data_IF_358564000669
#
_entry.id   IF_358564000669
#
_cell.length_a   1.000
_cell.length_b   1.000
_cell.length_c   1.000
_cell.angle_alpha   90.00
_cell.angle_beta   90.00
_cell.angle_gamma   90.00
#
_symmetry.space_group_name_H-M   'P 1'
#
loop_
_entity.id
_entity.type
_entity.pdbx_description
1 polymer ?
#
# COMPACT_ATOMS: atom_id res chain seq x y z
N UNK A 1 -37.83 -23.41 -4.93
CA UNK A 1 -37.00 -22.36 -4.47
C UNK A 1 -35.94 -22.48 -3.55
N UNK A 2 -34.98 -23.06 -3.79
CA UNK A 2 -33.64 -23.47 -2.88
C UNK A 2 -32.55 -22.22 -2.90
N UNK A 3 -32.86 -20.96 -1.80
CA UNK A 3 -32.37 -20.01 -1.28
C UNK A 3 -30.61 -20.67 -1.13
N UNK A 4 -29.47 -20.63 -2.03
CA UNK A 4 -28.28 -20.80 -1.72
C UNK A 4 -27.87 -19.84 -0.26
N UNK A 5 -27.89 -20.82 0.82
CA UNK A 5 -27.15 -20.20 1.78
C UNK A 5 -25.51 -19.46 1.29
N UNK A 6 -25.29 -18.48 1.02
CA UNK A 6 -23.99 -18.21 1.35
C UNK A 6 -23.27 -18.64 2.02
N UNK A 7 -22.43 -19.66 2.00
CA UNK A 7 -21.47 -19.99 3.23
C UNK A 7 -20.84 -18.97 3.68
N UNK A 8 -20.69 -18.22 4.79
CA UNK A 8 -20.30 -17.18 5.42
C UNK A 8 -18.94 -17.59 5.37
N UNK A 9 -17.60 -16.49 4.74
CA UNK A 9 -16.00 -17.36 4.77
C UNK A 9 -15.88 -17.11 6.31
N UNK A 10 -15.21 -18.24 7.04
CA UNK A 10 -15.13 -17.99 8.19
C UNK A 10 -13.33 -18.12 8.31
N UNK A 11 -12.85 -17.21 7.09
CA UNK A 11 -11.25 -17.35 6.95
C UNK A 11 -11.13 -15.79 6.62
N UNK A 12 -10.18 -15.13 8.09
CA UNK A 12 -10.35 -14.16 8.68
C UNK A 12 -8.94 -13.39 7.59
N UNK A 13 -8.35 -14.40 6.85
CA UNK A 13 -6.96 -13.84 6.16
C UNK A 13 -7.25 -13.14 4.82
N UNK A 14 -8.82 -13.66 4.44
CA UNK A 14 -9.69 -13.18 3.28
C UNK A 14 -9.93 -11.55 3.63
N UNK A 15 -10.59 -11.43 4.56
CA UNK A 15 -10.57 -10.13 4.75
C UNK A 15 -10.10 -8.69 4.85
N UNK A 16 -10.25 -7.58 4.25
CA UNK A 16 -9.53 -6.09 4.37
C UNK A 16 -10.02 -6.01 6.26
N UNK A 17 -9.31 -4.69 6.23
CA UNK A 17 -9.22 -3.78 7.40
C UNK A 17 -10.73 -3.34 7.35
N UNK A 18 -11.42 -2.75 6.42
CA UNK A 18 -13.11 -2.10 6.33
C UNK A 18 -13.79 -3.58 6.71
N UNK A 19 -13.82 -4.93 6.46
CA UNK A 19 -14.35 -6.12 6.53
C UNK A 19 -14.69 -6.11 8.28
N UNK A 20 -12.76 -6.02 8.63
CA UNK A 20 -13.02 -6.19 10.00
C UNK A 20 -13.29 -5.34 11.07
N UNK A 21 -13.80 -4.02 10.63
CA UNK A 21 -14.01 -3.02 11.33
C UNK A 21 -15.72 -3.22 10.96
N UNK A 22 -15.91 -3.42 10.16
CA UNK A 22 -17.42 -3.19 10.04
C UNK A 22 -18.37 -4.44 10.51
N UNK A 23 -17.39 -5.95 10.91
CA UNK A 23 -17.80 -7.08 11.34
C UNK A 23 -17.99 -6.43 13.01
N UNK A 24 -17.24 -5.29 13.34
CA UNK A 24 -17.45 -5.18 15.15
C UNK A 24 -18.30 -3.76 14.94
N UNK A 25 -18.86 -3.23 14.02
CA UNK A 25 -19.46 -2.12 13.71
C UNK A 25 -18.56 -0.88 14.80
N UNK A 26 -17.46 -1.18 14.17
CA UNK A 26 -16.59 0.03 15.06
C UNK A 26 -15.63 1.14 13.69
N UNK A 27 -15.55 2.21 14.35
CA UNK A 27 -15.36 3.30 13.16
C UNK A 27 -13.61 2.87 12.82
N UNK A 28 -12.50 3.49 11.77
CA UNK A 28 -11.76 3.10 11.37
C UNK A 28 -10.54 4.04 12.51
N UNK A 29 -10.87 5.12 12.98
CA UNK A 29 -10.22 5.62 14.35
C UNK A 29 -10.72 5.03 15.76
N UNK A 30 -10.71 3.71 15.87
CA UNK A 30 -10.63 2.90 17.40
C UNK A 30 -10.80 3.41 18.60
N UNK A 31 -11.07 3.55 19.48
CA UNK A 31 -10.90 3.39 20.81
C UNK A 31 -10.26 2.19 21.74
N UNK A 32 -9.81 2.42 23.31
CA UNK A 32 -10.13 1.46 23.96
C UNK A 32 -10.85 0.66 24.53
N UNK A 33 -12.39 2.31 24.23
CA UNK A 33 -14.11 2.06 24.88
C UNK A 33 -14.45 0.97 23.42
N UNK A 34 -14.11 1.28 22.15
CA UNK A 34 -14.38 0.41 21.43
C UNK A 34 -14.40 -1.27 21.23
N UNK A 35 -12.70 -1.07 21.71
CA UNK A 35 -12.21 -2.60 21.63
C UNK A 35 -12.72 -3.13 22.92
N UNK A 36 -13.16 -2.36 24.18
CA UNK A 36 -13.99 -3.60 24.78
C UNK A 36 -15.50 -3.79 24.26
N UNK A 37 -15.84 -2.96 23.67
CA UNK A 37 -17.16 -3.26 22.98
C UNK A 37 -17.04 -4.44 22.16
N UNK A 38 -15.79 -4.49 21.10
CA UNK A 38 -15.69 -5.39 20.43
C UNK A 38 -15.23 -7.26 21.45
N UNK A 39 -14.89 -6.71 22.50
CA UNK A 39 -14.64 -8.38 23.47
C UNK A 39 -15.77 -8.50 24.05
N UNK A 40 -16.55 -7.30 24.06
CA UNK A 40 -17.81 -8.25 24.38
C UNK A 40 -18.60 -9.13 23.23
N UNK A 41 -18.75 -8.54 21.87
CA UNK A 41 -19.37 -9.55 21.07
C UNK A 41 -18.96 -10.68 20.80
N UNK A 42 -17.60 -11.15 20.79
CA UNK A 42 -16.25 -12.07 20.86
C UNK A 42 -17.20 -12.82 22.76
N UNK A 43 -17.44 -12.30 23.10
CA UNK A 43 -17.46 -13.28 24.09
C UNK A 43 -19.10 -13.64 24.28
N UNK A 44 -20.07 -12.73 23.50
CA UNK A 44 -21.20 -13.21 23.28
C UNK A 44 -20.97 -14.13 22.09
N UNK A 45 -20.13 -14.11 21.37
CA UNK A 45 -20.39 -15.79 19.69
C UNK A 45 -19.75 -16.74 20.44
N UNK A 46 -19.48 -16.93 22.07
CA UNK A 46 -18.97 -18.25 22.30
C UNK A 46 -20.14 -18.86 22.13
N UNK A 47 -19.94 -20.46 21.94
CA UNK A 47 -20.81 -21.63 22.06
C UNK A 47 -21.99 -22.20 22.80
N UNK A 48 -21.06 -21.53 24.33
CA UNK A 48 -22.45 -22.08 25.12
C UNK A 48 -23.41 -21.02 25.43
N UNK A 49 -22.99 -19.59 24.74
CA UNK A 49 -23.87 -18.59 24.85
C UNK A 49 -24.90 -18.68 23.70
N UNK A 50 -24.33 -18.69 22.41
CA UNK A 50 -24.79 -18.40 21.19
C UNK A 50 -24.71 -19.67 20.18
N UNK A 51 -25.27 -20.81 21.12
CA UNK A 51 -25.05 -21.88 20.37
C UNK A 51 -24.62 -22.14 18.82
N UNK A 52 -23.94 -21.32 18.65
CA UNK A 52 -23.03 -21.91 17.40
C UNK A 52 -22.19 -22.64 17.50
N UNK A 53 -21.16 -22.80 15.95
CA UNK A 53 -20.51 -23.38 15.75
C UNK A 53 -19.29 -22.94 16.47
N UNK A 54 -18.61 -23.53 17.47
CA UNK A 54 -17.02 -23.28 17.25
C UNK A 54 -16.20 -22.70 16.62
N UNK A 55 -16.63 -22.57 15.20
CA UNK A 55 -15.62 -21.43 14.34
C UNK A 55 -16.26 -20.53 14.26
N UNK A 56 -17.12 -20.10 14.33
CA UNK A 56 -17.65 -18.54 14.61
C UNK A 56 -17.13 -18.06 15.63
N UNK A 57 -16.82 -18.62 17.23
CA UNK A 57 -16.15 -17.93 17.87
C UNK A 57 -14.66 -18.24 17.95
N UNK A 58 -13.58 -19.15 16.87
CA UNK A 58 -12.37 -19.12 16.58
C UNK A 58 -12.08 -17.70 15.34
N UNK A 59 -13.51 -17.75 14.16
CA UNK A 59 -13.07 -16.70 13.56
C UNK A 59 -13.44 -15.28 14.21
N UNK A 60 -14.09 -14.75 15.52
CA UNK A 60 -14.41 -13.67 15.81
C UNK A 60 -13.18 -13.56 16.68
N UNK A 61 -12.77 -14.25 17.41
CA UNK A 61 -11.43 -14.50 18.44
C UNK A 61 -9.96 -14.21 17.33
N UNK A 62 -10.04 -14.41 16.54
CA UNK A 62 -8.82 -13.94 15.35
C UNK A 62 -9.06 -12.95 14.94
N UNK A 63 -10.27 -12.33 14.66
CA UNK A 63 -10.57 -10.68 14.03
C UNK A 63 -10.24 -10.06 15.32
N UNK A 64 -10.83 -10.06 16.68
CA UNK A 64 -10.64 -9.27 17.56
C UNK A 64 -8.83 -9.37 17.82
N UNK A 65 -7.96 -10.45 18.18
CA UNK A 65 -6.79 -10.53 17.95
C UNK A 65 -6.25 -9.33 17.17
N UNK A 66 -6.69 -9.14 16.19
CA UNK A 66 -6.12 -8.29 14.90
C UNK A 66 -6.34 -7.21 15.30
N UNK A 67 -7.45 -6.80 15.56
CA UNK A 67 -7.97 -5.40 16.15
C UNK A 67 -6.81 -4.66 17.16
N UNK A 68 -6.75 -5.59 18.11
CA UNK A 68 -5.86 -5.35 19.43
C UNK A 68 -4.75 -5.31 18.92
N UNK A 69 -3.72 -6.28 18.15
CA UNK A 69 -2.40 -5.64 17.94
C UNK A 69 -2.36 -4.66 16.43
N UNK A 70 -3.51 -3.94 15.94
CA UNK A 70 -3.80 -3.04 15.67
C UNK A 70 -3.62 -1.73 16.22
N UNK A 71 -3.69 -1.83 17.45
CA UNK A 71 -4.26 -0.65 18.24
C UNK A 71 -3.45 -0.42 19.49
N UNK A 72 -2.27 -1.94 19.36
CA UNK A 72 -1.27 -1.88 20.41
C UNK A 72 -0.20 -1.18 19.38
N UNK A 73 0.10 -1.99 18.47
CA UNK A 73 1.12 -1.12 17.27
C UNK A 73 0.69 0.80 17.52
N UNK A 74 0.06 0.80 17.16
CA UNK A 74 -0.85 2.48 17.13
C UNK A 74 0.14 3.21 18.26
N UNK A 75 -0.49 2.13 19.62
CA UNK A 75 0.01 3.23 20.92
C UNK A 75 1.42 2.42 21.15
N UNK A 76 1.98 2.03 20.82
CA UNK A 76 3.32 1.70 21.04
C UNK A 76 4.24 3.11 20.15
N UNK A 77 3.53 3.30 19.20
CA UNK A 77 4.27 4.18 18.58
C UNK A 77 4.35 5.88 19.46
N UNK A 78 3.26 5.87 20.53
CA UNK A 78 3.11 7.07 21.21
C UNK A 78 3.75 6.75 22.22
N UNK A 79 4.19 5.31 22.76
CA UNK A 79 4.69 5.30 24.13
C UNK A 79 6.28 5.11 24.31
N UNK A 80 6.95 4.29 23.13
CA UNK A 80 8.33 3.61 23.20
C UNK A 80 9.48 5.45 22.75
N UNK A 81 9.59 6.27 23.41
CA UNK A 81 10.93 7.03 23.56
C UNK A 81 11.51 6.47 24.58
N UNK A 82 11.75 5.05 25.21
CA UNK A 82 12.86 4.20 25.80
C UNK A 82 13.40 3.35 24.44
N UNK A 83 14.70 4.14 24.61
CA UNK A 83 16.01 3.96 24.06
C UNK A 83 16.30 2.97 23.76
N UNK A 84 15.37 1.34 23.01
CA UNK A 84 16.28 0.13 23.03
C UNK A 84 16.66 0.43 21.82
N UNK A 85 17.92 -0.21 22.20
CA UNK A 85 19.04 0.07 21.39
C UNK A 85 19.22 -0.70 19.71
N UNK A 86 18.87 -0.05 18.84
CA UNK A 86 18.24 -0.48 17.71
C UNK A 86 19.93 -1.81 17.09
N UNK A 87 20.79 -1.94 18.28
CA UNK A 87 22.21 -2.80 17.67
C UNK A 87 21.22 -3.98 17.44
N UNK A 88 21.61 -4.61 15.71
CA UNK A 88 21.23 -5.97 15.87
C UNK A 88 21.94 -6.70 16.88
N UNK A 89 21.42 -6.90 17.87
CA UNK A 89 21.73 -8.01 18.71
C UNK A 89 21.66 -9.44 18.17
N UNK A 90 22.86 -9.81 18.38
CA UNK A 90 22.87 -11.53 17.81
C UNK A 90 22.24 -11.93 19.01
N UNK A 91 21.13 -12.02 19.99
CA UNK A 91 20.29 -12.49 20.88
C UNK A 91 20.07 -13.68 20.19
N UNK A 92 21.43 -14.72 21.24
CA UNK A 92 21.00 -16.11 21.76
C UNK A 92 19.81 -17.12 21.44
N UNK A 93 19.16 -16.46 20.82
CA UNK A 93 17.12 -17.30 20.42
C UNK A 93 18.00 -18.39 18.91
N UNK A 94 19.23 -17.98 18.45
CA UNK A 94 19.74 -18.75 17.40
C UNK A 94 20.53 -19.86 17.49
N UNK A 95 21.00 -20.09 18.34
CA UNK A 95 21.69 -21.08 18.40
C UNK A 95 21.24 -22.13 18.34
N UNK A 96 20.20 -22.96 18.66
CA UNK A 96 19.18 -23.81 17.89
C UNK A 96 19.45 -24.13 16.60
N UNK A 97 19.05 -23.06 16.40
CA UNK A 97 19.02 -22.81 14.46
C UNK A 97 20.14 -23.25 13.53
N UNK A 98 21.07 -22.61 14.07
CA UNK A 98 22.73 -22.80 13.70
C UNK A 98 22.84 -24.02 14.03
N UNK A 99 22.58 -24.78 15.03
CA UNK A 99 22.82 -26.27 15.51
C UNK A 99 21.98 -26.85 14.45
N UNK A 100 20.94 -26.70 13.99
CA UNK A 100 20.22 -27.64 13.11
C UNK A 100 20.45 -26.97 11.86
N UNK A 101 20.89 -25.64 11.14
CA UNK A 101 21.35 -25.32 9.81
C UNK A 101 23.02 -26.48 10.13
N UNK A 102 23.86 -26.56 10.79
CA UNK A 102 24.98 -27.13 10.58
C UNK A 102 24.80 -28.62 10.65
N UNK A 103 23.99 -29.19 11.32
CA UNK A 103 23.65 -30.51 10.93
C UNK A 103 22.72 -30.60 9.54
N UNK A 104 22.30 -30.39 8.91
CA UNK A 104 21.49 -30.17 8.03
C UNK A 104 22.66 -30.14 6.57
N UNK A 105 23.32 -29.28 6.81
CA UNK A 105 24.37 -29.12 5.54
C UNK A 105 25.79 -30.20 5.70
N UNK A 106 25.68 -30.84 6.45
CA UNK A 106 26.47 -31.72 7.38
C UNK A 106 25.73 -33.44 6.96
N UNK A 107 24.44 -33.25 6.82
CA UNK A 107 24.01 -34.65 6.00
C UNK A 107 23.63 -34.64 4.56
N UNK A 108 23.03 -32.95 4.15
CA UNK A 108 23.43 -32.50 2.68
C UNK A 108 24.37 -31.65 2.35
N UNK A 109 25.88 -32.91 2.37
CA UNK A 109 26.92 -32.16 1.97
C UNK A 109 27.99 -32.47 0.89
N UNK A 110 26.58 -32.53 -0.29
CA UNK A 110 26.18 -31.53 -1.66
C UNK A 110 26.23 -30.49 -1.89
N UNK A 111 25.66 -30.35 -0.47
CA UNK A 111 25.79 -28.19 -0.68
C UNK A 111 26.53 -28.10 0.10
N UNK A 112 27.70 -28.46 0.54
CA UNK A 112 28.58 -27.77 1.50
C UNK A 112 30.07 -27.85 0.89
N UNK A 113 29.93 -29.18 -0.05
CA UNK A 113 30.96 -28.86 -1.57
C UNK A 113 31.30 -27.91 -2.21
N UNK A 114 32.16 -27.15 -2.73
CA UNK A 114 32.25 -26.24 -3.30
C UNK A 114 31.99 -26.05 -4.41
N UNK A 115 30.62 -26.85 -5.04
CA UNK A 115 30.45 -26.54 -6.37
C UNK A 115 28.94 -25.23 -6.13
N UNK A 116 29.70 -24.18 -5.82
CA UNK A 116 28.33 -23.21 -5.41
C UNK A 116 27.01 -23.12 -6.69
N UNK A 117 26.53 -23.85 -7.43
CA UNK A 117 25.59 -24.36 -8.20
C UNK A 117 24.44 -24.86 -7.64
N UNK A 118 24.52 -25.85 -6.94
CA UNK A 118 23.86 -26.49 -5.99
C UNK A 118 23.05 -26.03 -4.98
N UNK A 119 23.74 -25.02 -4.37
CA UNK A 119 23.73 -24.78 -3.46
C UNK A 119 22.56 -23.29 -3.45
N UNK A 120 23.24 -22.62 -4.97
CA UNK A 120 22.65 -21.45 -5.28
C UNK A 120 20.99 -21.46 -5.59
N UNK A 121 21.00 -23.07 -6.63
CA UNK A 121 19.95 -23.22 -6.76
C UNK A 121 18.51 -23.66 -5.68
N UNK A 122 19.32 -24.71 -4.81
CA UNK A 122 18.86 -24.98 -3.30
C UNK A 122 18.07 -23.34 -3.07
N UNK A 123 19.09 -22.61 -2.54
CA UNK A 123 19.22 -20.93 -1.69
C UNK A 123 17.88 -20.60 -2.86
N UNK A 124 17.83 -20.20 -3.89
CA UNK A 124 16.85 -19.76 -4.74
C UNK A 124 15.47 -20.60 -4.68
N UNK A 125 15.42 -21.17 -4.43
CA UNK A 125 14.05 -22.63 -5.10
C UNK A 125 13.87 -21.96 -2.93
N UNK A 126 14.52 -22.33 -2.59
CA UNK A 126 13.54 -21.77 -0.55
C UNK A 126 13.40 -20.57 -0.72
N UNK A 127 14.18 -19.53 -1.45
CA UNK A 127 13.88 -18.17 -1.06
C UNK A 127 12.80 -18.08 -2.21
N UNK A 128 12.04 -18.04 -3.57
CA UNK A 128 11.16 -18.02 -4.35
C UNK A 128 9.84 -18.46 -3.33
N UNK A 129 9.85 -19.44 -2.70
CA UNK A 129 9.30 -20.31 -1.63
C UNK A 129 8.55 -19.49 -0.59
N UNK A 130 10.06 -18.71 -0.04
CA UNK A 130 9.09 -18.05 1.35
C UNK A 130 9.58 -16.31 1.43
N UNK A 131 10.02 -15.91 -0.02
CA UNK A 131 9.71 -14.52 0.02
C UNK A 131 8.44 -14.11 -0.18
N UNK A 132 8.23 -12.68 0.78
CA UNK A 132 6.96 -12.33 0.63
C UNK A 132 6.61 -11.37 -0.52
N UNK A 133 5.72 -11.42 -0.87
CA UNK A 133 5.43 -10.57 -2.50
C UNK A 133 4.77 -9.43 -2.06
N UNK A 134 5.05 -7.97 -2.79
CA UNK A 134 4.77 -7.02 -2.03
C UNK A 134 3.59 -6.07 -3.22
N UNK A 135 2.89 -6.03 -3.75
CA UNK A 135 2.01 -5.64 -4.68
C UNK A 135 3.14 -4.06 -5.77
N UNK A 136 3.86 -3.54 -4.67
CA UNK A 136 5.24 -2.56 -5.14
C UNK A 136 6.42 -3.52 -5.89
N UNK A 137 6.14 -4.94 -5.81
CA UNK A 137 7.45 -5.38 -6.72
C UNK A 137 7.02 -6.36 -7.66
N UNK A 138 5.34 -6.87 -7.72
CA UNK A 138 4.78 -7.18 -8.70
C UNK A 138 3.97 -6.04 -9.49
N UNK A 139 3.45 -4.96 -9.57
CA UNK A 139 3.46 -3.76 -10.15
C UNK A 139 4.67 -3.18 -10.71
N UNK A 140 4.37 -3.11 -11.64
CA UNK A 140 5.61 -2.48 -12.73
C UNK A 140 5.28 -2.20 -14.43
N UNK A 141 5.61 -2.01 -15.00
CA UNK A 141 5.53 -1.68 -16.74
C UNK A 141 5.93 -3.05 -17.77
N UNK A 142 6.20 -4.22 -17.01
CA UNK A 142 6.61 -5.11 -17.76
C UNK A 142 5.42 -5.61 -19.22
N UNK A 143 4.05 -5.79 -18.47
CA UNK A 143 3.05 -6.31 -19.68
C UNK A 143 2.69 -4.96 -20.55
N UNK A 144 2.66 -3.95 -20.16
CA UNK A 144 2.51 -3.11 -20.96
C UNK A 144 3.76 -2.55 -22.06
N UNK A 145 5.04 -2.79 -21.49
CA UNK A 145 6.38 -2.65 -22.48
C UNK A 145 6.00 -3.62 -23.23
N UNK A 146 6.13 -4.76 -23.10
CA UNK A 146 5.50 -6.01 -23.93
C UNK A 146 4.48 -6.11 -25.10
N UNK A 147 3.44 -5.33 -24.75
CA UNK A 147 2.22 -4.73 -25.50
C UNK A 147 2.37 -3.58 -26.51
N UNK A 148 1.73 -4.02 -27.25
CA UNK A 148 1.49 -2.87 -28.44
C UNK A 148 0.75 -1.52 -27.91
N UNK A 149 -0.16 -1.78 -26.69
CA UNK A 149 -0.98 -0.72 -26.06
C UNK A 149 -0.19 0.45 -26.08
N UNK A 150 -1.00 1.48 -26.40
CA UNK A 150 -0.73 3.37 -26.39
C UNK A 150 0.13 3.39 -27.42
N UNK A 151 0.48 2.07 -28.51
CA UNK A 151 1.15 2.41 -29.73
C UNK A 151 0.53 3.55 -30.40
N UNK A 152 0.88 4.58 -31.24
CA UNK A 152 0.12 5.57 -31.92
C UNK A 152 -0.44 5.00 -33.31
N UNK A 153 -1.59 3.79 -33.42
CA UNK A 153 -1.89 3.26 -34.89
C UNK A 153 -2.37 4.33 -35.79
N UNK A 154 -2.55 5.45 -35.33
CA UNK A 154 -2.67 6.41 -36.92
C UNK A 154 -1.99 6.47 -37.96
N UNK A 155 -2.24 5.50 -38.78
CA UNK A 155 -1.88 5.87 -40.06
C UNK A 155 -0.84 6.77 -40.24
N UNK A 156 0.38 5.60 -41.43
CA UNK A 156 1.56 6.39 -42.06
C UNK A 156 1.06 7.81 -42.81
N UNK A 157 0.08 8.84 -42.92
CA UNK A 157 -0.33 9.44 -44.03
C UNK A 157 -0.46 10.47 -43.12
N UNK A 158 -0.56 11.17 -41.82
CA UNK A 158 -0.60 12.12 -41.56
C UNK A 158 -0.17 13.37 -42.50
N UNK A 159 -0.70 13.90 -43.19
CA UNK A 159 -0.17 15.28 -44.05
C UNK A 159 0.31 16.44 -42.88
N UNK A 160 1.14 17.45 -43.21
CA UNK A 160 0.99 18.65 -42.29
C UNK A 160 -0.19 19.35 -42.11
N UNK A 161 -1.19 19.21 -42.97
CA UNK A 161 -2.64 19.76 -42.67
C UNK A 161 -3.35 19.57 -41.82
N UNK A 162 -3.03 17.97 -41.47
CA UNK A 162 -3.64 17.27 -40.98
C UNK A 162 -2.96 16.98 -39.06
N UNK A 163 -2.23 17.47 -38.80
CA UNK A 163 -1.08 17.27 -37.78
C UNK A 163 -2.09 17.96 -36.78
N UNK A 164 -2.03 19.01 -37.17
CA UNK A 164 -2.71 19.56 -36.23
C UNK A 164 -4.02 19.50 -35.21
N UNK A 165 -4.99 19.00 -36.08
CA UNK A 165 -6.03 18.38 -35.78
C UNK A 165 -5.56 17.08 -35.07
N UNK A 166 -4.70 16.12 -35.42
CA UNK A 166 -4.36 14.98 -34.76
C UNK A 166 -3.90 15.65 -33.33
N UNK A 167 -3.13 16.54 -33.47
CA UNK A 167 -2.49 17.04 -32.11
C UNK A 167 -3.51 17.06 -31.20
N UNK A 168 -4.27 18.06 -31.65
CA UNK A 168 -5.88 18.53 -30.79
C UNK A 168 -6.44 17.48 -30.04
N UNK A 169 -6.64 16.25 -31.07
CA UNK A 169 -7.28 15.26 -30.40
C UNK A 169 -6.52 14.27 -29.49
N UNK A 170 -5.11 14.20 -29.26
CA UNK A 170 -4.36 13.58 -28.96
C UNK A 170 -3.64 14.30 -27.03
N UNK A 171 -4.13 15.87 -27.21
CA UNK A 171 -4.50 17.00 -26.30
C UNK A 171 -5.54 16.43 -25.12
N UNK A 172 -6.70 16.64 -25.80
CA UNK A 172 -7.86 16.21 -25.83
C UNK A 172 -7.94 15.15 -24.75
N UNK A 173 -7.36 13.80 -25.36
CA UNK A 173 -7.91 12.67 -24.79
C UNK A 173 -6.83 12.63 -23.58
N UNK A 174 -5.77 13.35 -23.77
CA UNK A 174 -5.11 13.26 -22.56
C UNK A 174 -5.30 14.19 -21.46
N UNK A 175 -5.93 15.24 -21.72
CA UNK A 175 -6.56 16.17 -21.03
C UNK A 175 -7.31 15.24 -19.89
N UNK A 176 -8.25 14.06 -20.52
CA UNK A 176 -9.18 13.58 -19.81
C UNK A 176 -8.55 12.27 -18.99
N UNK A 177 -7.59 12.06 -19.32
CA UNK A 177 -7.05 11.26 -18.43
C UNK A 177 -5.73 11.74 -16.96
N UNK A 178 -5.50 13.11 -16.55
CA UNK A 178 -5.17 13.81 -15.97
C UNK A 178 -5.79 14.01 -14.85
N UNK A 179 -5.43 13.54 -13.77
CA UNK A 179 -5.69 13.69 -12.21
C UNK A 179 -5.22 14.75 -12.07
N UNK A 180 -6.32 15.53 -11.59
CA UNK A 180 -6.06 16.92 -10.85
C UNK A 180 -6.17 16.45 -9.11
N UNK A 181 -5.10 16.87 -8.93
CA UNK A 181 -4.46 16.44 -7.45
C UNK A 181 -4.69 18.00 -6.77
N UNK A 182 -5.27 18.28 -5.71
CA UNK A 182 -5.24 19.47 -4.90
C UNK A 182 -4.33 19.74 -4.24
N UNK A 183 -3.78 21.03 -3.78
CA UNK A 183 -2.74 21.68 -3.06
C UNK A 183 -2.08 20.02 -2.15
N UNK A 184 -0.33 19.88 -3.09
CA UNK A 184 0.07 18.59 -2.06
C UNK A 184 0.56 19.28 -0.97
N UNK A 185 0.58 18.81 0.31
CA UNK A 185 1.19 19.79 1.45
C UNK A 185 2.85 19.74 0.34
N UNK A 186 3.70 20.03 0.37
CA UNK A 186 5.36 20.06 0.46
C UNK A 186 5.80 19.55 1.62
N UNK A 187 5.22 18.03 1.86
CA UNK A 187 5.85 17.22 2.95
C UNK A 187 7.55 16.88 2.29
N UNK A 188 8.25 17.66 2.75
CA UNK A 188 9.92 17.39 2.35
C UNK A 188 10.28 16.00 2.73
N UNK A 189 10.10 15.03 1.40
CA UNK A 189 10.64 13.60 0.90
C UNK A 189 11.97 13.73 1.65
N UNK A 190 12.69 15.13 1.15
CA UNK A 190 13.92 15.51 1.21
C UNK A 190 14.41 14.86 3.09
N UNK A 191 13.87 13.80 4.10
CA UNK A 191 14.04 13.71 4.88
C UNK A 191 14.47 11.90 4.55
N UNK A 192 14.60 11.14 3.43
CA UNK A 192 15.22 9.70 3.94
C UNK A 192 14.42 8.84 3.89
N UNK A 193 12.93 9.08 3.80
CA UNK A 193 11.93 8.46 3.98
C UNK A 193 10.93 7.38 3.10
N UNK A 194 11.19 5.97 3.10
CA UNK A 194 10.24 5.61 2.31
C UNK A 194 8.74 4.96 2.93
N UNK A 195 7.84 5.18 1.65
CA UNK A 195 6.73 4.67 2.34
C UNK A 195 6.57 3.42 2.79
N UNK A 196 6.35 3.51 4.25
CA UNK A 196 6.17 1.62 5.21
C UNK A 196 4.96 1.15 4.29
N UNK A 197 3.84 1.63 3.48
CA UNK A 197 2.89 1.03 2.72
C UNK A 197 3.82 0.38 1.77
N UNK A 198 3.09 -0.95 1.17
CA UNK A 198 3.04 -1.95 0.51
C UNK A 198 2.19 -1.63 -1.33
N UNK A 199 2.18 -0.91 -0.70
CA UNK A 199 1.07 -0.21 -2.03
C UNK A 199 1.99 0.09 -3.40
N UNK A 200 2.11 -0.28 -4.35
CA UNK A 200 2.73 0.47 -5.19
C UNK A 200 2.26 2.06 -5.51
N UNK A 201 3.43 2.51 -5.55
CA UNK A 201 2.94 3.94 -5.83
C UNK A 201 2.73 4.21 -7.82
N UNK A 202 1.72 5.51 -7.69
CA UNK A 202 0.96 5.81 -9.20
C UNK A 202 1.88 5.81 -9.91
N UNK A 203 2.87 6.25 -9.59
CA UNK A 203 4.13 6.44 -10.73
C UNK A 203 5.51 6.34 -10.14
N UNK A 204 6.15 6.07 -10.97
CA UNK A 204 7.81 5.88 -10.31
C UNK A 204 8.62 7.05 -10.46
N UNK A 205 7.91 7.98 -10.87
CA UNK A 205 8.70 9.35 -10.88
C UNK A 205 9.80 9.89 -9.83
N UNK A 206 10.84 10.33 -9.94
CA UNK A 206 11.30 11.66 -9.01
C UNK A 206 10.55 12.37 -8.60
N UNK A 207 11.09 12.98 -7.55
CA UNK A 207 10.56 14.44 -6.48
C UNK A 207 10.90 15.63 -7.41
N UNK A 208 9.98 16.45 -7.46
CA UNK A 208 10.64 17.88 -8.87
C UNK A 208 11.71 18.58 -8.15
N UNK A 209 12.14 18.00 -6.25
CA UNK A 209 13.64 18.19 -6.03
C UNK A 209 14.17 17.40 -5.96
N UNK A 210 14.27 16.43 -6.80
CA UNK A 210 15.37 15.22 -6.07
C UNK A 210 16.51 15.27 -6.97
N UNK A 211 17.79 15.35 -6.14
CA UNK A 211 18.96 15.61 -6.33
C UNK A 211 19.40 14.46 -8.27
N UNK A 212 18.62 13.65 -7.89
CA UNK A 212 18.57 12.38 -9.25
C UNK A 212 17.00 12.45 -9.60
N UNK A 213 17.00 13.14 -10.97
CA UNK A 213 15.83 13.81 -11.65
C UNK A 213 15.19 12.45 -12.44
N UNK A 214 14.72 11.37 -12.44
CA UNK A 214 14.29 10.54 -13.67
C UNK A 214 12.62 10.86 -13.67
N UNK A 215 12.45 10.15 -14.65
CA UNK A 215 10.79 10.24 -15.05
C UNK A 215 10.17 8.65 -15.07
N UNK A 216 9.32 8.88 -14.71
CA UNK A 216 8.61 7.09 -15.15
C UNK A 216 8.21 7.10 -16.49
N UNK A 217 8.87 5.29 -16.44
CA UNK A 217 8.93 5.02 -18.08
C UNK A 217 7.69 4.83 -19.04
N UNK A 218 6.53 4.63 -18.22
CA UNK A 218 5.05 4.89 -18.64
C UNK A 218 4.61 5.99 -19.27
N UNK A 219 4.78 7.06 -18.22
CA UNK A 219 4.16 8.42 -18.31
C UNK A 219 5.24 8.92 -19.44
N UNK A 220 6.66 8.93 -19.26
CA UNK A 220 7.58 9.21 -20.13
C UNK A 220 6.86 8.87 -21.67
N UNK A 221 6.38 7.80 -21.92
CA UNK A 221 5.96 7.22 -23.29
C UNK A 221 4.63 7.58 -23.50
N UNK A 222 4.01 7.74 -22.75
CA UNK A 222 2.19 7.76 -22.92
C UNK A 222 1.95 9.50 -22.76
N UNK A 223 2.70 10.22 -22.36
CA UNK A 223 2.45 11.43 -21.57
C UNK A 223 3.08 12.83 -23.05
N UNK A 224 3.52 12.35 -24.38
CA UNK A 224 4.37 13.20 -25.24
C UNK A 224 3.67 14.31 -25.63
N UNK A 225 2.56 14.98 -25.02
CA UNK A 225 2.26 16.44 -25.59
C UNK A 225 1.62 16.73 -23.95
N UNK A 226 1.71 18.46 -24.45
CA UNK A 226 0.76 19.22 -23.39
C UNK A 226 -0.30 19.35 -23.41
N UNK A 227 -1.51 19.13 -22.29
CA UNK A 227 -2.38 18.44 -22.63
C UNK A 227 -3.45 20.27 -22.61
N UNK A 228 -2.77 20.83 -23.30
CA UNK A 228 -3.57 22.35 -23.30
C UNK A 228 -4.30 22.61 -24.32
N UNK A 229 -5.50 22.56 -24.57
CA UNK A 229 -6.56 22.60 -25.74
C UNK A 229 -7.05 24.25 -25.95
N UNK A 230 -7.18 24.34 -27.21
CA UNK A 230 -8.02 25.88 -27.70
C UNK A 230 -9.01 26.20 -26.52
N UNK A 231 -9.86 25.09 -26.24
CA UNK A 231 -11.27 25.13 -25.66
C UNK A 231 -10.84 26.03 -24.21
N UNK A 232 -9.32 25.60 -23.59
CA UNK A 232 -9.03 26.03 -22.41
C UNK A 232 -8.67 27.92 -22.20
N UNK A 233 -8.02 28.01 -23.03
CA UNK A 233 -7.99 29.55 -23.91
C UNK A 233 -9.35 30.27 -23.67
N UNK A 234 -10.18 29.82 -24.49
CA UNK A 234 -11.54 30.22 -24.78
C UNK A 234 -12.29 29.97 -23.37
N UNK A 235 -12.33 29.27 -22.29
CA UNK A 235 -13.06 28.88 -21.11
C UNK A 235 -12.77 29.57 -20.42
N UNK A 236 -11.67 30.72 -20.21
CA UNK A 236 -10.47 31.37 -19.50
C UNK A 236 -11.24 32.71 -19.97
N UNK A 237 -11.63 33.42 -19.17
CA UNK A 237 -11.73 34.96 -18.80
C UNK A 237 -10.91 35.96 -19.45
N UNK A 238 -11.27 36.33 -20.36
CA UNK A 238 -10.31 37.47 -21.06
C UNK A 238 -10.85 38.90 -21.38
N UNK A 239 -9.62 39.43 -20.79
CA UNK A 239 -9.72 40.82 -20.35
C UNK A 239 -9.21 42.11 -21.64
N UNK A 240 -9.86 42.96 -21.82
CA UNK A 240 -9.86 44.21 -22.80
C UNK A 240 -8.75 45.18 -22.87
N UNK A 241 -8.64 45.39 -21.07
CA UNK A 241 -7.60 46.56 -21.10
C UNK A 241 -7.24 46.11 -19.05
N UNK A 242 -6.41 46.92 -18.77
CA UNK A 242 -5.78 46.79 -17.52
C UNK A 242 -6.80 46.62 -16.13
N UNK A 243 -7.53 47.59 -16.46
CA UNK A 243 -8.48 48.25 -15.57
C UNK A 243 -9.42 47.05 -15.57
N UNK A 244 -10.15 46.52 -16.03
CA UNK A 244 -11.19 45.57 -16.08
C UNK A 244 -10.20 44.14 -15.96
N UNK A 245 -8.75 43.64 -15.69
CA UNK A 245 -8.31 42.58 -15.07
C UNK A 245 -8.44 42.92 -13.50
N UNK A 246 -7.69 44.30 -13.33
CA UNK A 246 -7.51 44.51 -12.01
C UNK A 246 -8.59 44.70 -11.31
N UNK A 247 -9.75 45.00 -11.65
CA UNK A 247 -11.21 45.24 -10.99
C UNK A 247 -11.29 43.43 -10.84
N UNK A 248 -11.28 42.69 -11.85
CA UNK A 248 -12.12 40.67 -11.91
C UNK A 248 -10.85 40.59 -10.80
N UNK A 249 -9.74 41.25 -10.41
CA UNK A 249 -8.91 40.69 -9.20
C UNK A 249 -8.95 40.85 -8.38
N UNK A 250 -9.47 42.42 -8.02
CA UNK A 250 -10.79 43.11 -6.96
C UNK A 250 -11.91 41.85 -6.30
N UNK A 251 -12.55 41.33 -7.63
CA UNK A 251 -13.77 40.63 -6.92
C UNK A 251 -13.45 39.16 -6.99
N UNK A 252 -12.34 38.70 -6.68
CA UNK A 252 -11.61 37.33 -6.39
C UNK A 252 -11.43 37.36 -4.99
N UNK A 253 -12.35 36.41 -4.16
CA UNK A 253 -11.99 36.20 -3.05
C UNK A 253 -10.80 35.61 -2.68
N UNK A 254 -9.68 36.41 -2.26
CA UNK A 254 -8.42 36.15 -1.30
C UNK A 254 -8.63 36.05 -0.37
N UNK A 255 -9.68 35.80 0.78
CA UNK A 255 -9.60 35.84 2.00
C UNK A 255 -9.00 35.10 2.63
N UNK A 256 -8.29 34.60 3.48
CA UNK A 256 -7.66 33.46 3.90
C UNK A 256 -8.75 32.72 4.96
N UNK A 257 -8.97 31.42 5.00
CA UNK A 257 -9.74 30.40 5.42
C UNK A 257 -9.87 31.63 6.89
N UNK A 258 -11.34 31.74 7.06
CA UNK A 258 -11.61 31.67 9.18
C UNK A 258 -11.08 30.93 9.56
N UNK A 259 -11.01 30.94 11.05
CA UNK A 259 -10.21 30.08 12.11
C UNK A 259 -11.18 29.37 11.95
N UNK A 260 -12.46 29.37 12.25
CA UNK A 260 -13.12 27.94 12.19
C UNK A 260 -13.12 27.05 10.96
N UNK A 261 -12.93 27.70 9.96
CA UNK A 261 -12.90 26.59 8.93
C UNK A 261 -11.45 26.73 8.91
N UNK A 262 -10.55 26.74 8.81
CA UNK A 262 -9.04 26.42 9.23
C UNK A 262 -8.86 25.58 10.29
N UNK A 263 -9.11 25.47 10.99
CA UNK A 263 -10.00 24.25 12.14
C UNK A 263 -10.09 22.69 11.44
N UNK A 264 -11.11 22.96 11.36
CA UNK A 264 -11.74 22.16 10.67
C UNK A 264 -11.13 21.45 9.51
N UNK A 265 -10.77 21.88 8.27
CA UNK A 265 -10.06 22.00 7.74
C UNK A 265 -7.95 20.63 8.37
N UNK A 266 -7.86 21.43 9.11
CA UNK A 266 -6.98 20.68 9.95
C UNK A 266 -7.57 19.33 11.26
N UNK A 267 -8.62 19.41 11.17
CA UNK A 267 -9.46 17.91 12.06
C UNK A 267 -9.50 17.31 10.66
N UNK A 268 -9.97 17.44 10.08
CA UNK A 268 -10.21 16.52 8.62
C UNK A 268 -9.01 15.80 8.31
N UNK A 269 -7.74 16.64 8.41
CA UNK A 269 -6.45 16.13 7.71
C UNK A 269 -6.14 15.51 8.95
N UNK A 270 -6.35 15.64 10.28
CA UNK A 270 -5.79 14.85 11.29
C UNK A 270 -6.23 13.45 11.16
N UNK A 271 -7.78 13.64 10.83
CA UNK A 271 -8.48 12.17 10.54
C UNK A 271 -8.25 11.37 9.79
N UNK A 272 -7.55 11.95 8.23
CA UNK A 272 -7.21 11.31 7.11
C UNK A 272 -5.71 10.97 7.54
N UNK A 273 -5.10 11.65 8.34
CA UNK A 273 -3.64 11.13 8.84
C UNK A 273 -3.96 9.48 9.91
N UNK A 274 -4.49 9.53 10.71
CA UNK A 274 -5.53 8.54 11.28
C UNK A 274 -5.72 7.23 10.59
N UNK A 275 -6.59 7.78 9.63
CA UNK A 275 -7.19 6.27 9.01
C UNK A 275 -5.80 5.86 8.17
N UNK A 276 -5.10 6.83 7.71
CA UNK A 276 -3.91 5.92 6.80
C UNK A 276 -2.69 5.39 7.92
N UNK A 277 -2.43 5.77 9.19
CA UNK A 277 -1.77 5.39 10.34
C UNK A 277 -2.07 3.58 10.64
N UNK A 278 -3.51 3.90 10.60
CA UNK A 278 -4.45 2.75 10.74
C UNK A 278 -4.09 1.32 9.72
N UNK A 279 -4.89 1.92 8.69
CA UNK A 279 -4.22 1.07 7.37
C UNK A 279 -3.12 0.87 7.25
N UNK A 280 -1.78 1.48 7.28
CA UNK A 280 -0.37 1.25 7.76
C UNK A 280 -0.33 -0.33 8.31
N UNK A 281 -0.90 0.08 9.85
CA UNK A 281 -0.15 -0.25 10.93
C UNK A 281 -1.37 -2.27 10.41
N UNK A 282 -2.29 -2.14 10.15
CA UNK A 282 -2.92 -3.27 10.01
C UNK A 282 -2.13 -4.18 8.46
N UNK A 283 -1.69 -3.70 7.19
CA UNK A 283 -0.82 -4.37 6.75
C UNK A 283 0.39 -4.80 7.01
N UNK A 284 1.31 -4.05 7.59
CA UNK A 284 2.29 -4.47 8.46
C UNK A 284 2.02 -5.25 9.30
N UNK A 285 0.85 -5.29 10.32
CA UNK A 285 1.01 -6.25 11.29
C UNK A 285 0.61 -7.67 10.26
N UNK A 286 -0.24 -7.51 9.22
CA UNK A 286 -0.20 -8.93 8.41
C UNK A 286 1.19 -9.45 7.60
N UNK A 287 1.76 -8.60 7.33
CA UNK A 287 3.31 -8.87 6.63
C UNK A 287 3.76 -9.64 7.63
N UNK A 288 3.85 -9.10 8.82
CA UNK A 288 4.59 -9.49 10.05
C UNK A 288 4.32 -11.11 10.78
N UNK A 289 2.93 -11.40 10.16
CA UNK A 289 2.19 -12.48 10.41
C UNK A 289 2.46 -13.50 9.38
N UNK A 290 2.00 -12.73 7.85
CA UNK A 290 3.02 -14.10 7.31
C UNK A 290 3.90 -14.15 6.85
N UNK A 291 5.05 -13.26 7.54
CA UNK A 291 6.92 -13.39 7.83
C UNK A 291 6.99 -14.65 8.65
N UNK A 292 6.31 -14.39 10.01
CA UNK A 292 6.13 -15.66 10.73
C UNK A 292 5.80 -17.05 10.56
N UNK A 293 4.74 -17.06 9.51
CA UNK A 293 4.07 -18.42 9.61
C UNK A 293 5.42 -18.85 8.30
N UNK A 294 5.66 -18.28 7.54
CA UNK A 294 6.87 -18.55 6.41
C UNK A 294 7.86 -18.81 7.00
N UNK A 295 8.65 -18.15 8.12
CA UNK A 295 10.26 -18.52 8.53
C UNK A 295 9.24 -19.91 9.77
N UNK A 296 8.37 -20.15 10.32
CA UNK A 296 8.52 -21.34 10.58
C UNK A 296 8.29 -22.34 9.69
N UNK A 297 7.33 -22.98 8.68
CA UNK A 297 7.31 -23.26 7.31
C UNK A 297 8.49 -23.80 6.46
N UNK A 298 9.37 -22.67 7.05
CA UNK A 298 11.09 -22.96 6.57
C UNK A 298 11.47 -24.01 7.30
N UNK A 299 11.44 -23.58 8.84
CA UNK A 299 12.24 -24.16 9.49
C UNK A 299 11.95 -25.37 10.37
N UNK A 300 10.81 -25.79 9.98
CA UNK A 300 9.66 -27.17 9.53
C UNK A 300 10.51 -28.04 9.01
N UNK A 301 10.11 -27.69 7.82
CA UNK A 301 10.82 -28.14 6.52
C UNK A 301 11.93 -28.76 6.74
N UNK A 302 13.43 -28.15 7.17
CA UNK A 302 14.62 -28.12 7.32
C UNK A 302 14.74 -29.58 8.52
N UNK A 303 13.53 -29.60 9.71
CA UNK A 303 13.49 -30.55 10.64
C UNK A 303 12.95 -32.08 10.44
N UNK A 304 12.10 -31.31 9.24
CA UNK A 304 11.58 -33.20 8.47
C UNK A 304 12.49 -33.78 7.65
N UNK A 305 12.99 -32.79 6.60
CA UNK A 305 14.01 -33.44 6.09
C UNK A 305 15.17 -34.29 7.36
N UNK A 306 15.35 -34.09 8.40
CA UNK A 306 16.50 -34.17 9.13
C UNK A 306 16.01 -35.83 10.02
N UNK A 307 14.36 -36.06 9.81
CA UNK A 307 13.93 -37.92 10.42
C UNK A 307 13.90 -38.57 9.36
N UNK A 308 14.29 -38.55 8.39
CA UNK A 308 14.45 -39.54 7.45
C UNK A 308 16.03 -40.25 7.02
#
# INVERSE_FOLDING_TARGET
MSKKVEKVDLNIDNYQLDDVLNLFRIPVDFDETDLKRAKQIVLKTHPDKSNLDPEYFRFYSKAYKMLYTIWEFRKRGDIDNDNKNTEYSNDIADEEKRVLLDKFFETNSKLKSNKSKDFNKWFNEQFDKNKLYNEGEQKGYENWLRSDEDMDTTSTNVTMSTMAQEFDKKKSQMRSLIVREEVMDFSSRSMNGCDLSTDAPGSFNSDMFSSLPYQDLHQAHTESVIPVTDEDYENKQKFNNVNEFVSYRNTQDTKPLSEMQALEYLNNRNKKDDEMATSRAYQLAKQTELSRQKNNEFWSGLMLLHNK
#
